data_IF_517739937300
#
_entry.id   IF_517739937300
#
_cell.length_a   1.000
_cell.length_b   1.000
_cell.length_c   1.000
_cell.angle_alpha   90.00
_cell.angle_beta   90.00
_cell.angle_gamma   90.00
#
_symmetry.space_group_name_H-M   'P 1'
#
loop_
_entity.id
_entity.type
_entity.pdbx_description
1 polymer ?
#
# COMPACT_ATOMS: atom_id res chain seq x y z
N UNK A 1 0.02 2.15 -15.26
CA UNK A 1 0.57 2.03 -14.18
C UNK A 1 2.04 1.98 -14.32
N UNK A 2 2.24 3.01 -15.09
CA UNK A 2 4.04 2.72 -15.25
C UNK A 2 5.16 4.18 -14.12
N UNK A 3 4.37 4.92 -14.09
CA UNK A 3 4.91 6.06 -12.81
C UNK A 3 4.50 5.71 -11.76
N UNK A 4 4.37 4.64 -11.39
CA UNK A 4 3.54 4.38 -9.61
C UNK A 4 5.00 3.59 -8.86
N UNK A 5 5.41 4.50 -7.92
CA UNK A 5 6.45 3.73 -7.27
C UNK A 5 6.41 2.55 -6.66
N UNK A 6 6.78 1.20 -6.78
CA UNK A 6 6.87 -0.05 -6.19
C UNK A 6 5.40 -1.04 -7.08
N UNK A 7 5.01 -0.21 -7.91
CA UNK A 7 4.35 -1.18 -9.05
C UNK A 7 4.01 -2.45 -8.68
N UNK A 8 5.00 -3.18 -9.27
CA UNK A 8 5.76 -4.70 -8.62
C UNK A 8 5.46 -5.34 -7.36
N UNK A 9 4.86 -4.41 -6.63
CA UNK A 9 4.87 -4.87 -4.94
C UNK A 9 3.10 -4.75 -4.98
N UNK A 10 2.54 -4.11 -5.80
CA UNK A 10 1.38 -3.52 -5.61
C UNK A 10 0.69 -4.74 -6.57
N UNK A 11 1.22 -5.29 -7.38
CA UNK A 11 1.05 -6.12 -8.59
C UNK A 11 1.04 -7.53 -7.40
N UNK A 12 2.18 -8.06 -6.78
CA UNK A 12 2.63 -9.22 -5.73
C UNK A 12 1.61 -9.04 -5.00
N UNK A 13 0.64 -8.32 -4.03
CA UNK A 13 -0.11 -8.07 -2.80
C UNK A 13 -1.35 -8.09 -3.86
N UNK A 14 -1.92 -7.82 -4.93
CA UNK A 14 -2.95 -8.18 -5.47
C UNK A 14 -2.81 -9.62 -5.72
N UNK A 15 -2.25 -9.84 -6.59
CA UNK A 15 -2.18 -12.02 -7.11
C UNK A 15 -2.27 -12.60 -5.88
N UNK A 16 -1.14 -12.29 -4.65
CA UNK A 16 -1.50 -12.98 -3.42
C UNK A 16 -2.40 -12.46 -2.39
N UNK A 17 -2.96 -11.87 -2.68
CA UNK A 17 -4.02 -11.41 -1.68
C UNK A 17 -3.34 -10.55 -0.51
N UNK A 18 -2.04 -9.94 -0.36
CA UNK A 18 -1.44 -10.14 1.20
C UNK A 18 -1.39 -8.33 1.42
N UNK A 19 -1.65 -8.24 2.49
CA UNK A 19 -1.24 -7.13 2.91
C UNK A 19 -0.02 -6.57 3.85
N UNK A 20 0.20 -5.36 2.77
CA UNK A 20 2.02 -5.79 2.92
C UNK A 20 2.62 -4.10 3.54
N UNK A 21 3.33 -4.41 4.43
CA UNK A 21 4.25 -3.07 4.88
C UNK A 21 5.59 -3.16 4.62
N UNK A 22 6.15 -2.33 4.00
CA UNK A 22 7.35 -2.45 3.52
C UNK A 22 8.18 -1.02 3.99
N UNK A 23 9.45 -1.59 5.00
CA UNK A 23 10.21 -0.26 5.39
C UNK A 23 11.57 -0.49 4.75
N UNK A 24 12.13 0.65 4.21
CA UNK A 24 13.07 0.73 3.43
C UNK A 24 14.23 1.88 4.22
N UNK A 25 15.58 1.25 3.86
CA UNK A 25 16.65 1.50 4.57
C UNK A 25 16.83 2.93 3.82
N UNK A 26 18.05 3.40 4.63
CA UNK A 26 17.70 5.30 3.79
C UNK A 26 19.03 5.09 2.97
N UNK A 27 19.03 5.81 1.65
CA UNK A 27 20.23 6.01 0.98
C UNK A 27 20.46 7.16 1.05
N UNK A 28 21.66 7.28 1.73
CA UNK A 28 22.17 8.55 1.50
C UNK A 28 22.90 9.40 0.11
N UNK A 29 22.46 8.84 -0.76
CA UNK A 29 23.03 9.85 -1.97
C UNK A 29 21.42 10.40 -2.76
N UNK A 30 20.57 10.11 -1.92
CA UNK A 30 19.42 10.25 -2.71
C UNK A 30 18.82 11.70 -1.62
N UNK A 31 17.87 12.45 -1.97
CA UNK A 31 17.44 13.66 -1.07
C UNK A 31 16.51 12.96 -0.88
N UNK A 32 15.94 13.32 0.89
CA UNK A 32 15.08 12.29 1.57
C UNK A 32 13.30 12.87 0.86
N UNK A 33 12.93 13.68 0.18
CA UNK A 33 11.85 13.92 -0.39
C UNK A 33 11.31 13.19 -1.32
N UNK A 34 12.53 12.13 -2.32
CA UNK A 34 12.53 12.04 -3.60
C UNK A 34 12.36 10.31 -3.29
N UNK A 35 13.14 9.78 -1.83
CA UNK A 35 13.31 8.54 -1.15
C UNK A 35 11.83 7.81 -0.93
N UNK A 36 11.39 6.76 -1.03
CA UNK A 36 10.52 6.29 -0.34
C UNK A 36 11.00 5.38 1.02
N UNK A 37 10.09 5.88 2.32
CA UNK A 37 10.61 5.75 3.62
C UNK A 37 10.13 4.29 3.68
N UNK A 38 8.52 4.52 3.55
CA UNK A 38 8.00 3.42 3.61
C UNK A 38 6.72 3.58 2.80
N UNK A 39 5.92 2.32 2.87
CA UNK A 39 4.77 2.07 1.98
C UNK A 39 4.01 0.79 3.00
N UNK A 40 2.65 1.00 2.34
CA UNK A 40 1.39 0.33 3.12
C UNK A 40 0.58 -0.16 1.65
N UNK A 41 0.32 -1.57 1.23
CA UNK A 41 -0.35 -1.88 0.59
C UNK A 41 -1.45 -2.34 0.86
N UNK A 42 -3.06 -2.24 0.64
CA UNK A 42 -3.75 -3.37 1.16
C UNK A 42 -4.92 -3.20 0.05
N UNK A 43 -4.84 -4.95 -0.86
CA UNK A 43 -6.09 -5.36 -1.61
C UNK A 43 -7.14 -4.85 -1.12
N UNK A 44 -8.18 -4.91 -2.22
CA UNK A 44 -9.43 -4.21 -1.72
C UNK A 44 -10.37 -5.66 -2.08
N UNK A 45 -10.63 -6.83 -1.37
CA UNK A 45 -10.87 -7.88 -1.94
C UNK A 45 -12.52 -8.25 -0.92
N UNK A 46 -13.03 -8.58 -1.93
CA UNK A 46 -14.90 -9.58 -1.69
C UNK A 46 -14.65 -10.70 -2.18
N UNK A 47 -15.95 -11.30 -1.89
CA UNK A 47 -16.52 -13.07 -2.19
C UNK A 47 -15.88 -13.11 -3.84
N UNK A 48 -15.74 -12.08 -4.57
CA UNK A 48 -15.51 -12.23 -5.93
C UNK A 48 -14.11 -11.93 -6.77
N UNK A 49 -13.53 -11.51 -6.06
CA UNK A 49 -11.98 -11.36 -5.78
C UNK A 49 -11.26 -9.99 -5.73
N UNK A 50 -10.41 -9.59 -6.08
CA UNK A 50 -9.66 -8.28 -5.82
C UNK A 50 -9.61 -7.32 -7.08
N UNK A 51 -10.53 -5.92 -6.64
CA UNK A 51 -10.60 -5.23 -7.18
C UNK A 51 -9.72 -4.31 -7.56
N UNK A 52 -8.56 -4.34 -6.83
CA UNK A 52 -7.32 -3.22 -6.49
C UNK A 52 -6.87 -3.19 -5.36
N UNK A 53 -5.30 -2.30 -5.00
CA UNK A 53 -5.33 -2.08 -3.86
C UNK A 53 -5.44 -0.92 -3.74
N UNK A 54 -5.19 -0.11 -2.22
CA UNK A 54 -4.88 0.87 -1.81
C UNK A 54 -3.74 0.64 -1.58
N UNK A 55 -2.86 2.44 -2.13
CA UNK A 55 -0.97 2.32 -1.88
C UNK A 55 -1.13 3.55 -1.35
N UNK A 56 -0.22 3.61 -0.31
CA UNK A 56 -0.04 4.82 0.69
C UNK A 56 1.59 4.83 0.65
N UNK A 57 2.22 5.76 0.44
CA UNK A 57 3.95 5.76 0.42
C UNK A 57 3.84 6.92 1.54
N UNK A 58 5.65 7.46 2.11
CA UNK A 58 5.75 8.71 2.44
C UNK A 58 7.60 8.37 2.28
N UNK A 59 7.77 9.42 3.01
CA UNK A 59 9.71 9.61 2.53
C UNK A 59 10.05 9.98 3.41
N UNK A 60 11.80 9.99 3.46
CA UNK A 60 12.11 10.10 4.95
C UNK A 60 12.13 11.81 5.85
N UNK A 61 11.26 11.93 4.77
CA UNK A 61 10.78 13.61 5.81
C UNK A 61 9.62 13.25 6.57
N UNK A 62 9.18 11.88 6.77
CA UNK A 62 8.11 11.60 7.66
C UNK A 62 8.76 10.00 8.54
N UNK A 63 7.77 9.47 9.89
CA UNK A 63 7.92 8.40 10.22
C UNK A 63 7.44 7.46 8.81
N UNK A 64 8.19 6.51 9.21
CA UNK A 64 7.69 5.00 8.30
C UNK A 64 6.46 4.50 9.27
N UNK A 65 5.30 4.38 8.54
CA UNK A 65 3.92 3.61 8.81
C UNK A 65 4.14 2.36 9.94
N UNK A 66 3.81 2.09 10.81
CA UNK A 66 3.51 0.96 11.32
C UNK A 66 2.23 0.13 11.37
N UNK A 67 2.21 -0.80 12.33
CA UNK A 67 0.87 -1.88 11.98
C UNK A 67 -0.12 -1.20 12.54
N UNK A 68 -0.38 -0.21 13.01
CA UNK A 68 -1.40 0.55 13.41
C UNK A 68 -1.98 1.37 11.91
N UNK A 69 -1.09 1.72 11.46
CA UNK A 69 -1.65 2.38 9.77
C UNK A 69 -1.94 1.07 8.61
N UNK A 70 -1.30 0.21 8.77
CA UNK A 70 -1.96 -1.02 8.42
C UNK A 70 -3.23 -0.97 8.66
N UNK A 71 -3.66 -1.50 9.91
CA UNK A 71 -4.80 -1.89 10.39
C UNK A 71 -6.02 -0.83 10.07
N UNK A 72 -5.85 0.12 9.91
CA UNK A 72 -6.39 1.00 9.73
C UNK A 72 -6.10 1.06 8.04
N UNK A 73 -5.42 0.96 7.08
CA UNK A 73 -6.02 0.89 5.68
C UNK A 73 -6.57 -0.76 5.03
N UNK A 74 -6.61 -1.73 6.04
CA UNK A 74 -7.06 -2.98 6.03
C UNK A 74 -8.94 -2.56 5.94
N UNK A 75 -8.93 -1.96 7.57
CA UNK A 75 -10.25 -1.24 7.53
C UNK A 75 -10.95 -0.43 6.23
N UNK A 76 -10.19 0.37 5.61
CA UNK A 76 -10.57 1.13 5.03
C UNK A 76 -11.14 0.01 3.68
N UNK A 77 -9.99 -0.79 3.36
CA UNK A 77 -9.92 -1.81 2.09
C UNK A 77 -11.41 -2.37 2.35
N UNK A 78 -11.77 -2.89 3.39
CA UNK A 78 -12.93 -3.94 3.64
C UNK A 78 -13.69 -2.75 3.59
N UNK A 79 -14.12 -1.22 3.67
CA UNK A 79 -15.27 -0.77 3.55
C UNK A 79 -14.95 -0.21 2.02
N UNK A 80 -14.19 -0.29 1.64
CA UNK A 80 -14.55 0.10 -0.01
C UNK A 80 -14.74 -1.24 -0.78
N UNK A 81 -14.55 -2.55 -0.49
CA UNK A 81 -15.06 -3.73 -1.22
C UNK A 81 -16.58 -3.59 -0.89
N UNK A 82 -16.71 -3.29 0.70
CA UNK A 82 -18.17 -3.59 0.72
C UNK A 82 -18.68 -2.57 -0.09
N UNK A 83 -18.62 -1.18 -0.34
CA UNK A 83 -19.31 -0.29 -1.35
C UNK A 83 -19.03 -0.82 -2.31
N UNK A 84 -18.53 -1.51 -2.95
CA UNK A 84 -18.07 -2.05 -4.30
C UNK A 84 -19.47 -2.83 -4.74
N UNK A 85 -19.45 -4.34 -3.71
CA UNK A 85 -20.59 -4.92 -3.60
C UNK A 85 -21.94 -4.29 -3.97
N UNK A 86 -22.04 -3.25 -3.65
CA UNK A 86 -23.35 -2.51 -3.55
C UNK A 86 -23.48 -1.77 -4.83
N UNK A 87 -22.95 -1.93 -5.90
CA UNK A 87 -22.53 -1.16 -7.22
C UNK A 87 -23.48 -2.61 -8.27
#
# INVERSE_FOLDING_TARGET
FENIPLNEKINEAIEKQEYLLLIFSRDMDLEKGKQVRSAVITPILNSNGCYGAIYVNNTFRDEHYDLADVDYLMMLSVHVAAALEKL
#
